data_IF_938205150658
#
_entry.id   IF_938205150658
#
_cell.length_a   1.000
_cell.length_b   1.000
_cell.length_c   1.000
_cell.angle_alpha   90.00
_cell.angle_beta   90.00
_cell.angle_gamma   90.00
#
_symmetry.space_group_name_H-M   'P 1'
#
loop_
_entity.id
_entity.type
_entity.pdbx_description
1 polymer ?
#
# COMPACT_ATOMS: atom_id res chain seq x y z
N UNK A 1 -19.26 15.49 -21.52
CA UNK A 1 -19.17 15.21 -20.08
C UNK A 1 -17.83 14.72 -19.71
N UNK A 2 -17.07 15.56 -18.84
CA UNK A 2 -15.68 15.20 -18.22
C UNK A 2 -15.90 13.82 -17.23
N UNK A 3 -15.04 13.02 -17.48
CA UNK A 3 -15.36 11.71 -16.83
C UNK A 3 -14.11 12.26 -15.80
N UNK A 4 -14.50 12.70 -14.33
CA UNK A 4 -14.02 12.40 -13.66
C UNK A 4 -12.85 11.25 -13.18
N UNK A 5 -11.77 10.23 -13.89
CA UNK A 5 -11.37 9.62 -13.30
C UNK A 5 -10.98 10.15 -11.71
N UNK A 6 -11.17 9.27 -10.98
CA UNK A 6 -11.07 9.40 -9.51
C UNK A 6 -9.78 9.86 -9.18
N UNK A 7 -8.66 10.19 -9.20
CA UNK A 7 -7.39 10.63 -9.13
C UNK A 7 -6.98 9.31 -8.81
N UNK A 8 -6.01 8.58 -9.74
CA UNK A 8 -4.87 7.78 -9.48
C UNK A 8 -3.76 8.18 -8.19
N UNK A 9 -4.17 7.52 -7.33
CA UNK A 9 -3.05 7.79 -6.66
C UNK A 9 -1.52 8.11 -6.64
N UNK A 10 -1.68 9.42 -6.68
CA UNK A 10 -0.67 10.11 -6.75
C UNK A 10 0.47 9.57 -7.59
N UNK A 11 1.04 9.55 -8.52
CA UNK A 11 2.03 8.57 -8.75
C UNK A 11 3.29 8.60 -7.55
N UNK A 12 3.12 7.63 -7.15
CA UNK A 12 4.01 7.10 -5.70
C UNK A 12 5.58 7.14 -6.11
N UNK A 13 6.24 7.68 -5.39
CA UNK A 13 7.54 7.79 -5.68
C UNK A 13 8.79 6.77 -5.80
N UNK A 14 9.47 6.61 -6.97
CA UNK A 14 10.60 5.63 -6.77
C UNK A 14 10.98 4.95 -5.39
N UNK A 15 10.67 5.04 -3.93
CA UNK A 15 11.14 5.24 -3.00
C UNK A 15 10.05 4.27 -2.25
N UNK A 16 8.35 4.47 -2.93
CA UNK A 16 7.74 3.28 -2.41
C UNK A 16 7.73 1.96 -2.92
N UNK A 17 8.63 2.31 -4.24
CA UNK A 17 8.72 0.94 -4.60
C UNK A 17 9.61 -0.25 -4.56
N UNK A 18 11.16 0.87 -3.79
CA UNK A 18 12.20 0.12 -2.85
C UNK A 18 11.55 -0.54 -2.13
N UNK A 19 10.77 -0.05 -1.35
CA UNK A 19 10.13 -0.41 -0.31
C UNK A 19 9.59 -1.65 -0.22
N UNK A 20 8.70 -1.81 -1.28
CA UNK A 20 7.93 -3.09 -2.21
C UNK A 20 8.98 -4.25 -1.53
N UNK A 21 10.35 -3.92 -2.05
CA UNK A 21 11.27 -5.25 -2.23
C UNK A 21 11.73 -5.47 -0.60
N UNK A 22 11.48 -4.30 0.35
CA UNK A 22 11.14 -4.59 2.13
C UNK A 22 9.66 -5.12 2.32
N UNK A 23 9.18 -5.34 2.01
CA UNK A 23 7.71 -5.91 2.30
C UNK A 23 8.11 -7.62 2.02
N UNK A 24 8.77 -7.64 1.00
CA UNK A 24 8.46 -9.22 0.45
C UNK A 24 10.16 -9.86 1.03
N UNK A 25 10.90 -9.01 1.90
CA UNK A 25 11.69 -9.37 2.84
C UNK A 25 11.25 -9.53 3.91
N UNK A 26 10.43 -9.01 4.09
CA UNK A 26 9.86 -8.97 6.19
C UNK A 26 9.62 -10.23 6.68
N UNK A 27 10.36 -10.33 8.12
CA UNK A 27 10.67 -11.50 8.74
C UNK A 27 8.84 -11.70 8.96
N UNK A 28 8.52 -12.76 9.47
CA UNK A 28 7.14 -13.25 10.33
C UNK A 28 6.37 -12.52 10.79
N UNK A 29 6.76 -11.67 11.87
CA UNK A 29 6.24 -10.95 12.58
C UNK A 29 5.97 -9.76 11.78
N UNK A 30 6.66 -9.24 11.21
CA UNK A 30 6.84 -7.85 10.08
C UNK A 30 5.78 -8.06 9.00
N UNK A 31 5.41 -9.07 8.39
CA UNK A 31 5.35 -9.58 6.93
C UNK A 31 3.19 -9.79 8.14
N UNK A 32 3.16 -10.21 9.18
CA UNK A 32 1.72 -10.31 9.91
C UNK A 32 0.86 -8.76 10.17
N UNK A 33 2.09 -7.80 10.90
CA UNK A 33 1.66 -6.33 10.98
C UNK A 33 1.49 -5.68 9.64
N UNK A 34 2.27 -6.12 8.65
CA UNK A 34 2.04 -5.09 7.43
C UNK A 34 1.09 -5.72 6.61
N UNK A 35 0.35 -6.87 6.78
CA UNK A 35 -0.92 -7.82 6.14
C UNK A 35 -1.95 -7.61 6.16
N UNK A 36 -1.85 -6.89 8.08
CA UNK A 36 -3.03 -6.43 8.84
C UNK A 36 -2.98 -4.93 8.08
N UNK A 37 -2.13 -4.38 8.25
CA UNK A 37 -2.40 -2.70 7.76
C UNK A 37 -2.98 -2.62 6.34
N UNK A 38 -1.80 -3.62 5.48
CA UNK A 38 -3.11 -3.61 4.28
C UNK A 38 -4.50 -3.94 4.49
N UNK A 39 -4.85 -4.57 4.60
CA UNK A 39 -6.31 -5.11 5.23
C UNK A 39 -6.93 -3.83 5.36
N UNK A 40 -6.56 -3.31 6.46
CA UNK A 40 -6.99 -2.07 6.53
C UNK A 40 -7.31 -1.11 6.08
N UNK A 41 -5.72 -0.54 4.80
CA UNK A 41 -6.07 0.13 3.95
C UNK A 41 -6.95 -0.43 3.52
N UNK A 42 -7.16 -1.81 2.65
CA UNK A 42 -7.68 -1.74 1.61
C UNK A 42 -9.50 -2.13 2.27
N UNK A 43 -9.57 -1.90 3.41
CA UNK A 43 -10.99 -1.34 3.79
C UNK A 43 -11.06 -0.33 3.97
N UNK A 44 -10.86 0.79 4.22
CA UNK A 44 -10.94 2.03 4.13
C UNK A 44 -11.14 2.87 2.85
N UNK A 45 -9.87 2.11 1.95
CA UNK A 45 -10.64 2.52 0.36
C UNK A 45 -11.70 1.80 0.05
N UNK A 46 -12.45 0.54 0.18
CA UNK A 46 -13.38 0.13 -0.25
C UNK A 46 -14.71 0.87 0.32
N UNK A 47 -14.44 1.25 1.59
CA UNK A 47 -15.35 2.28 2.04
C UNK A 47 -15.48 3.54 0.98
N UNK A 48 -14.35 3.70 0.22
CA UNK A 48 -14.16 4.89 -0.44
C UNK A 48 -14.84 5.21 -1.79
N UNK A 49 -15.17 3.70 -2.32
CA UNK A 49 -15.59 2.98 -3.24
C UNK A 49 -14.35 3.04 -4.52
N UNK A 50 -13.29 2.90 -3.82
CA UNK A 50 -11.75 1.87 -4.82
C UNK A 50 -12.23 0.68 -4.67
N UNK A 51 -12.00 -0.36 -5.59
CA UNK A 51 -10.93 -1.65 -5.37
C UNK A 51 -9.55 -1.59 -5.34
N UNK A 52 -9.69 -2.53 -3.79
CA UNK A 52 -8.33 -3.17 -3.57
C UNK A 52 -7.72 -4.80 -4.66
N UNK A 53 -7.46 -4.38 -5.54
CA UNK A 53 -7.46 -5.37 -6.43
C UNK A 53 -5.26 -5.87 -6.33
N UNK A 54 -5.09 -7.04 -6.67
CA UNK A 54 -4.00 -7.25 -6.36
C UNK A 54 -2.89 -6.93 -7.66
N UNK A 55 -3.24 -5.81 -8.14
CA UNK A 55 -2.45 -5.04 -9.35
C UNK A 55 -1.50 -4.34 -9.01
N UNK A 56 -0.63 -3.63 -9.66
CA UNK A 56 0.48 -2.50 -9.50
C UNK A 56 0.29 -1.35 -8.17
N UNK A 57 -1.02 -1.24 -8.11
CA UNK A 57 -1.72 -0.41 -7.00
C UNK A 57 -1.50 -0.99 -5.51
N UNK A 58 -2.12 -2.18 -5.43
CA UNK A 58 -1.80 -2.66 -4.08
C UNK A 58 -0.26 -3.21 -4.10
N UNK A 59 0.26 -3.22 -4.94
CA UNK A 59 1.88 -3.72 -5.13
C UNK A 59 2.63 -1.94 -4.41
N UNK A 60 2.25 -0.80 -4.63
CA UNK A 60 2.36 0.62 -4.26
C UNK A 60 2.30 0.76 -2.78
N UNK A 61 0.69 0.38 -2.66
CA UNK A 61 0.36 0.52 -1.34
C UNK A 61 1.13 0.13 -0.21
N UNK A 62 1.81 -1.52 -0.84
CA UNK A 62 2.48 -2.52 -0.07
C UNK A 62 3.89 -1.83 0.65
N UNK A 63 4.70 -1.67 -0.79
CA UNK A 63 5.82 -0.61 -0.64
C UNK A 63 5.42 0.94 0.51
N UNK A 64 4.44 1.14 0.04
CA UNK A 64 4.19 2.83 0.90
C UNK A 64 3.67 2.61 2.76
N UNK A 65 3.27 1.08 3.10
CA UNK A 65 3.19 0.73 4.12
C UNK A 65 4.13 -0.02 4.77
N UNK A 66 5.27 -0.53 3.87
CA UNK A 66 6.33 -0.93 4.90
C UNK A 66 7.04 -0.38 5.06
N UNK A 67 7.62 1.13 4.43
CA UNK A 67 8.08 2.17 4.96
C UNK A 67 7.45 3.02 6.32
N UNK A 68 5.87 2.85 6.18
CA UNK A 68 5.07 3.54 7.34
C UNK A 68 5.34 2.57 8.53
N UNK A 69 5.52 1.66 8.77
CA UNK A 69 6.00 0.66 9.52
C UNK A 69 7.23 0.50 10.05
N UNK A 70 7.86 0.43 9.17
CA UNK A 70 9.54 0.58 9.94
C UNK A 70 9.95 1.80 10.21
N UNK A 71 9.82 3.17 9.72
CA UNK A 71 9.49 4.32 10.13
C UNK A 71 8.97 4.65 11.31
N UNK A 72 7.74 3.98 12.02
CA UNK A 72 6.95 3.97 12.86
C UNK A 72 7.77 3.66 14.14
N UNK A 73 8.03 2.13 13.79
CA UNK A 73 8.83 1.66 14.95
C UNK A 73 10.76 2.18 15.45
N UNK A 74 10.85 3.20 14.59
CA UNK A 74 12.02 3.88 15.50
C UNK A 74 12.06 5.39 16.27
#
# INVERSE_FOLDING_TARGET
MAQTTPPAFGGLSQQDLDWLAVFKSANPVQAADLAAAFDMACNVLRERGYTCATDDRADKLRGALARYVTESQR
#
